data_IF_131593655724
#
_entry.id   IF_131593655724
#
_cell.length_a   1.000
_cell.length_b   1.000
_cell.length_c   1.000
_cell.angle_alpha   90.00
_cell.angle_beta   90.00
_cell.angle_gamma   90.00
#
_symmetry.space_group_name_H-M   'P 1'
#
loop_
_entity.id
_entity.type
_entity.pdbx_description
1 polymer ?
#
# COMPACT_ATOMS: atom_id res chain seq x y z
N UNK A 1 6.57 17.74 -2.13
CA UNK A 1 5.98 16.10 -1.87
C UNK A 1 7.42 15.19 -1.83
N UNK A 2 6.50 14.57 -0.62
CA UNK A 2 7.72 13.58 0.10
C UNK A 2 8.95 12.60 -0.60
N UNK A 3 9.39 12.72 -0.65
CA UNK A 3 10.42 11.38 -1.79
C UNK A 3 10.32 10.09 -1.38
N UNK A 4 10.44 9.77 -0.10
CA UNK A 4 10.30 8.74 0.71
C UNK A 4 8.16 8.27 -0.17
N UNK A 5 7.51 8.93 0.09
CA UNK A 5 6.31 8.45 -0.36
C UNK A 5 6.03 7.92 -1.90
N UNK A 6 6.95 8.81 -2.65
CA UNK A 6 6.81 8.34 -4.14
C UNK A 6 7.58 6.84 -4.40
N UNK A 7 8.75 6.79 -3.23
CA UNK A 7 9.54 5.64 -3.40
C UNK A 7 8.96 4.23 -3.23
N UNK A 8 8.05 4.53 -1.88
CA UNK A 8 6.64 3.22 -1.49
C UNK A 8 6.10 3.07 -2.30
N UNK A 9 5.23 4.45 -3.27
CA UNK A 9 4.58 4.38 -4.28
C UNK A 9 5.01 3.08 -5.48
N UNK A 10 6.07 3.77 -5.91
CA UNK A 10 6.82 3.12 -6.87
C UNK A 10 6.89 1.36 -6.32
N UNK A 11 7.68 1.27 -4.99
CA UNK A 11 7.87 -0.39 -4.83
C UNK A 11 6.32 -0.86 -5.07
N UNK A 12 4.79 -0.36 -4.28
CA UNK A 12 3.97 -0.98 -4.49
C UNK A 12 3.13 -0.88 -6.16
N UNK A 13 3.36 -0.52 -6.99
CA UNK A 13 3.24 -0.22 -8.40
C UNK A 13 4.02 -1.72 -9.06
N UNK A 14 5.45 -1.49 -8.49
CA UNK A 14 5.79 -2.67 -8.63
C UNK A 14 5.99 -4.03 -7.95
N UNK A 15 4.83 -3.86 -7.22
CA UNK A 15 4.36 -5.51 -7.01
C UNK A 15 3.00 -5.97 -7.80
N UNK A 16 2.55 -5.17 -8.74
CA UNK A 16 1.79 -5.11 -9.46
C UNK A 16 0.45 -4.09 -8.86
N UNK A 17 0.58 -3.57 -7.85
CA UNK A 17 -0.35 -2.34 -7.27
C UNK A 17 -1.05 -1.11 -7.98
N UNK A 18 -1.14 -0.80 -9.39
CA UNK A 18 -0.91 -0.30 -10.22
C UNK A 18 -1.79 0.97 -9.59
N UNK A 19 -1.68 2.26 -9.54
CA UNK A 19 -2.27 3.51 -9.38
C UNK A 19 -2.69 3.53 -7.62
N UNK A 20 -1.56 2.91 -6.66
CA UNK A 20 -1.80 2.84 -5.54
C UNK A 20 -0.89 4.32 -5.12
N UNK A 21 -1.76 5.25 -4.23
CA UNK A 21 -1.24 6.04 -3.01
C UNK A 21 -0.94 5.95 -2.02
N UNK A 22 0.04 6.50 -1.41
CA UNK A 22 0.48 6.75 -0.40
C UNK A 22 0.19 8.33 0.40
N UNK A 23 -0.37 8.02 1.82
CA UNK A 23 -0.62 9.22 2.26
C UNK A 23 -0.06 8.97 3.83
N UNK A 24 0.05 9.89 4.40
CA UNK A 24 0.46 9.97 5.96
C UNK A 24 1.48 9.18 5.90
N UNK A 25 2.61 9.96 5.52
CA UNK A 25 4.16 8.45 5.93
C UNK A 25 4.66 9.32 7.15
N UNK A 26 4.50 8.02 8.31
CA UNK A 26 5.59 8.64 9.31
C UNK A 26 6.50 8.22 9.13
N UNK A 27 7.61 8.73 10.45
CA UNK A 27 9.12 7.78 10.23
C UNK A 27 9.58 8.13 11.80
N UNK A 28 9.24 7.52 12.60
CA UNK A 28 10.27 7.99 14.16
C UNK A 28 11.58 8.51 14.01
N UNK A 29 11.41 9.24 15.12
CA UNK A 29 12.46 9.63 15.27
C UNK A 29 14.05 9.17 15.41
N UNK A 30 15.18 9.63 15.09
CA UNK A 30 16.68 8.71 14.79
C UNK A 30 16.38 8.05 16.38
N UNK A 31 17.69 6.73 15.97
CA UNK A 31 17.34 6.57 14.88
C UNK A 31 15.90 5.58 14.24
N UNK A 32 16.12 5.69 13.16
CA UNK A 32 14.78 5.58 12.62
C UNK A 32 14.74 4.45 12.24
N UNK A 33 13.77 3.30 13.05
CA UNK A 33 13.40 2.26 13.08
C UNK A 33 11.98 1.89 12.78
N UNK A 34 11.05 2.74 12.01
CA UNK A 34 9.42 2.48 12.45
C UNK A 34 8.79 3.54 11.14
N UNK A 35 8.47 2.89 10.00
CA UNK A 35 7.76 3.49 8.99
C UNK A 35 6.30 2.94 9.29
N UNK A 36 5.34 3.73 9.31
CA UNK A 36 3.68 4.09 8.77
C UNK A 36 3.40 4.73 7.84
N UNK A 37 2.60 4.29 7.27
CA UNK A 37 1.91 4.94 6.19
C UNK A 37 1.13 4.08 5.60
N UNK A 38 -0.34 5.12 5.30
CA UNK A 38 -1.48 5.04 4.79
C UNK A 38 -1.58 4.33 3.04
N UNK A 39 -1.81 3.14 2.58
CA UNK A 39 -1.65 3.20 1.39
C UNK A 39 -3.55 2.73 0.48
N UNK A 40 -3.38 3.96 -0.26
CA UNK A 40 -4.71 3.53 -1.21
C UNK A 40 -4.69 2.69 -2.19
N UNK A 41 -5.13 1.83 -2.57
CA UNK A 41 -4.73 0.66 -3.73
C UNK A 41 -5.89 0.49 -4.28
N UNK A 42 -6.26 0.58 -5.60
CA UNK A 42 -7.22 0.05 -6.60
C UNK A 42 -7.49 -1.36 -6.39
N UNK A 43 -8.89 -1.92 -6.26
CA UNK A 43 -9.26 -2.82 -6.04
C UNK A 43 -8.85 -3.82 -7.05
N UNK A 44 -9.18 -3.34 -8.29
CA UNK A 44 -8.75 -3.77 -9.67
C UNK A 44 -7.47 -4.28 -9.63
N UNK A 45 -6.32 -3.91 -8.96
CA UNK A 45 -5.12 -4.48 -9.34
C UNK A 45 -4.58 -5.76 -8.15
N UNK A 46 -5.71 -5.92 -7.88
CA UNK A 46 -5.57 -7.43 -6.85
C UNK A 46 -6.09 -8.76 -7.83
N UNK A 47 -6.74 -8.18 -8.86
CA UNK A 47 -7.04 -9.65 -9.51
C UNK A 47 -5.70 -10.65 -9.97
N UNK A 48 -4.52 -9.87 -10.08
CA UNK A 48 -3.75 -10.68 -10.78
C UNK A 48 -3.16 -11.58 -9.06
N UNK A 49 -3.18 -11.23 -8.06
CA UNK A 49 -3.00 -11.63 -6.99
C UNK A 49 -3.53 -12.50 -6.42
N UNK A 50 -5.24 -12.62 -6.74
CA UNK A 50 -6.49 -13.11 -6.62
C UNK A 50 -6.08 -14.40 -7.34
N UNK A 51 -5.60 -14.64 -8.50
CA UNK A 51 -5.59 -15.71 -9.46
C UNK A 51 -4.30 -16.52 -8.86
N UNK A 52 -3.27 -15.81 -8.30
CA UNK A 52 -1.95 -16.16 -7.65
C UNK A 52 -2.27 -17.27 -6.39
N UNK A 53 -3.04 -16.36 -5.78
CA UNK A 53 -3.49 -16.90 -4.63
C UNK A 53 -4.20 -17.99 -4.61
N UNK A 54 -5.52 -18.09 -5.45
CA UNK A 54 -6.34 -19.28 -5.61
C UNK A 54 -5.54 -20.75 -5.85
N UNK A 55 -4.67 -20.36 -7.05
CA UNK A 55 -3.95 -21.79 -7.43
C UNK A 55 -2.79 -21.97 -6.42
N UNK A 56 -2.11 -21.04 -5.76
CA UNK A 56 -1.65 -21.64 -4.36
C UNK A 56 -2.28 -22.56 -3.76
N UNK A 57 -3.37 -22.76 -3.22
CA UNK A 57 -4.18 -22.99 -2.47
C UNK A 57 -4.93 -23.98 -3.28
N UNK A 58 -4.51 -25.28 -3.67
CA UNK A 58 -5.01 -26.08 -3.58
C UNK A 58 -6.53 -26.71 -3.73
N UNK A 59 -6.97 -26.71 -2.33
CA UNK A 59 -7.86 -26.61 -1.63
C UNK A 59 -9.17 -25.89 -1.85
N UNK A 60 -9.48 -24.76 -2.42
CA UNK A 60 -10.02 -23.54 -2.90
C UNK A 60 -9.97 -23.32 -4.40
N UNK A 61 -9.03 -24.01 -5.15
CA UNK A 61 -9.45 -23.46 -6.73
C UNK A 61 -10.44 -24.48 -7.26
N UNK A 62 -11.52 -24.05 -7.46
CA UNK A 62 -12.90 -24.60 -8.50
C UNK A 62 -12.02 -24.64 -9.79
N UNK A 63 -11.22 -23.72 -10.28
CA UNK A 63 -11.05 -24.40 -11.82
C UNK A 63 -11.34 -23.01 -12.54
N UNK A 64 -12.31 -22.46 -12.47
CA UNK A 64 -13.39 -21.61 -13.17
C UNK A 64 -12.95 -20.08 -12.15
N UNK A 65 -11.58 -19.45 -12.14
CA UNK A 65 -11.51 -17.98 -11.34
C UNK A 65 -12.52 -17.08 -11.72
N UNK A 66 -13.63 -16.88 -12.74
CA UNK A 66 -14.08 -15.78 -13.18
C UNK A 66 -15.38 -15.73 -12.40
N UNK A 67 -15.70 -17.01 -11.78
CA UNK A 67 -16.79 -16.73 -10.77
C UNK A 67 -16.53 -17.07 -9.32
N UNK A 68 -15.29 -17.14 -8.67
CA UNK A 68 -15.11 -16.46 -7.75
C UNK A 68 -15.83 -15.18 -6.68
N UNK A 69 -16.65 -15.13 -6.10
CA UNK A 69 -16.76 -13.98 -5.59
C UNK A 69 -16.39 -13.10 -5.53
N UNK A 70 -14.80 -13.13 -4.99
CA UNK A 70 -14.11 -11.94 -4.93
C UNK A 70 -13.38 -11.44 -6.26
N UNK A 71 -13.41 -12.50 -7.36
CA UNK A 71 -13.19 -12.12 -8.78
C UNK A 71 -14.06 -11.18 -9.15
N UNK A 72 -15.79 -11.55 -9.40
CA UNK A 72 -17.06 -10.86 -9.58
C UNK A 72 -16.84 -8.98 -8.92
N UNK A 73 -16.48 -9.24 -7.31
CA UNK A 73 -16.82 -7.89 -6.53
C UNK A 73 -14.91 -6.94 -6.72
N UNK A 74 -14.42 -7.79 -7.60
CA UNK A 74 -13.16 -6.78 -8.02
C UNK A 74 -13.43 -5.96 -9.04
N UNK A 75 -13.48 -7.18 -10.13
CA UNK A 75 -13.86 -6.19 -11.67
C UNK A 75 -15.05 -5.49 -10.99
N UNK A 76 -15.74 -5.48 -10.37
CA UNK A 76 -16.72 -4.32 -10.53
C UNK A 76 -17.04 -3.58 -9.39
N UNK A 77 -16.18 -3.19 -9.03
CA UNK A 77 -15.34 -2.30 -7.54
C UNK A 77 -15.54 -0.85 -8.08
N UNK A 78 -14.91 -0.35 -8.87
CA UNK A 78 -15.24 0.60 -9.90
C UNK A 78 -16.62 1.08 -9.69
N UNK A 79 -17.90 0.18 -9.81
CA UNK A 79 -19.25 0.56 -10.27
C UNK A 79 -19.80 1.01 -9.03
N UNK A 80 -19.36 0.34 -7.57
CA UNK A 80 -20.08 0.08 -6.80
C UNK A 80 -19.71 1.53 -5.80
N UNK A 81 -20.69 2.66 -5.96
CA UNK A 81 -20.95 3.56 -5.25
C UNK A 81 -22.07 4.17 -4.60
N UNK A 82 -22.41 4.99 -3.50
CA UNK A 82 -23.21 5.59 -3.19
C UNK A 82 -22.68 6.78 -2.90
N UNK A 83 -23.72 8.03 -3.53
CA UNK A 83 -23.16 9.28 -3.33
C UNK A 83 -21.87 9.75 -3.55
N UNK A 84 -21.40 10.29 -2.60
CA UNK A 84 -19.17 10.24 -3.04
C UNK A 84 -18.63 9.46 -2.45
N UNK A 85 -18.87 8.08 -1.96
CA UNK A 85 -18.20 7.02 -1.32
C UNK A 85 -18.35 5.84 -2.44
N UNK A 86 -17.27 5.59 -2.98
CA UNK A 86 -17.07 4.66 -3.73
C UNK A 86 -15.86 3.48 -3.40
N UNK A 87 -16.59 2.42 -3.56
CA UNK A 87 -15.41 1.26 -3.28
C UNK A 87 -14.10 0.66 -4.30
N UNK A 88 -13.66 1.41 -5.34
CA UNK A 88 -12.76 1.04 -5.94
C UNK A 88 -11.18 1.07 -5.44
N UNK A 89 -11.21 1.58 -4.18
CA UNK A 89 -9.73 1.56 -3.63
C UNK A 89 -9.96 0.86 -2.13
N UNK A 90 -8.98 0.20 -1.53
CA UNK A 90 -8.93 -0.27 -0.58
C UNK A 90 -7.65 0.50 0.46
N UNK A 91 -8.29 0.94 1.24
CA UNK A 91 -7.34 1.31 2.49
C UNK A 91 -6.23 0.44 3.16
N UNK A 92 -4.92 0.39 3.06
CA UNK A 92 -3.97 -0.43 4.20
C UNK A 92 -3.01 0.65 4.69
N UNK A 93 -3.18 0.28 5.82
CA UNK A 93 -2.69 0.81 6.92
C UNK A 93 -1.44 -0.20 7.46
N UNK A 94 -0.10 0.58 6.87
CA UNK A 94 0.81 -0.51 7.20
C UNK A 94 2.06 0.00 8.00
N UNK A 95 2.28 -0.64 9.04
CA UNK A 95 3.17 -0.44 10.16
C UNK A 95 4.46 -1.20 10.16
N UNK A 96 5.79 -1.05 10.10
CA UNK A 96 6.70 -2.02 10.07
C UNK A 96 7.83 -1.05 10.44
N UNK A 97 8.56 -1.98 11.56
CA UNK A 97 9.74 -1.63 12.87
C UNK A 97 10.94 -2.25 12.38
N UNK A 98 12.16 -1.81 12.10
CA UNK A 98 13.13 -2.61 11.60
C UNK A 98 13.88 -3.34 13.14
N UNK A 99 13.47 -3.17 14.27
CA UNK A 99 14.43 -3.92 15.20
C UNK A 99 13.41 -5.18 16.18
N UNK A 100 12.13 -5.44 16.00
CA UNK A 100 11.92 -6.60 16.35
C UNK A 100 12.02 -7.81 15.02
N UNK A 101 12.52 -8.37 15.30
CA UNK A 101 11.98 -10.02 14.78
C UNK A 101 10.89 -10.46 15.60
N UNK A 102 9.97 -10.75 14.92
CA UNK A 102 8.49 -11.26 14.80
C UNK A 102 7.36 -10.45 14.45
N UNK A 103 6.67 -10.35 13.18
CA UNK A 103 5.73 -9.55 13.05
C UNK A 103 4.27 -10.24 14.22
N UNK A 104 4.71 -9.16 15.06
CA UNK A 104 3.09 -9.91 16.07
C UNK A 104 2.46 -8.86 16.74
N UNK A 105 1.89 -8.20 15.18
CA UNK A 105 0.75 -7.17 15.00
C UNK A 105 -0.47 -8.29 14.54
N UNK A 106 -1.34 -8.57 15.38
CA UNK A 106 -2.54 -9.01 14.75
C UNK A 106 -3.00 -8.29 13.61
N UNK A 107 -2.53 -8.59 12.73
CA UNK A 107 -2.82 -8.08 11.21
C UNK A 107 -4.68 -7.75 11.57
N UNK A 108 -4.77 -5.77 11.45
CA UNK A 108 -5.88 -5.75 11.36
C UNK A 108 -6.80 -6.54 10.52
N UNK A 109 -8.20 -6.80 10.41
CA UNK A 109 -8.79 -7.12 9.75
C UNK A 109 -9.35 -6.26 9.21
N UNK A 110 -8.82 -5.50 8.29
CA UNK A 110 -9.33 -4.54 6.72
C UNK A 110 -10.36 -4.55 6.30
N UNK A 111 -11.48 -5.86 6.41
CA UNK A 111 -12.92 -5.71 6.33
C UNK A 111 -13.77 -5.48 7.27
N UNK A 112 -13.47 -5.49 8.47
CA UNK A 112 -14.21 -5.57 9.69
C UNK A 112 -13.60 -4.48 10.68
N UNK A 113 -12.61 -3.71 9.91
CA UNK A 113 -12.49 -2.21 11.03
C UNK A 113 -12.04 -1.24 10.24
N UNK A 114 -11.95 0.03 10.69
CA UNK A 114 -11.35 1.36 10.07
C UNK A 114 -12.05 1.58 9.00
N UNK A 115 -11.41 2.25 7.95
CA UNK A 115 -12.04 3.16 7.07
C UNK A 115 -12.88 1.95 6.21
N UNK A 116 -12.34 0.93 5.71
CA UNK A 116 -13.17 0.40 4.73
C UNK A 116 -13.72 -0.72 4.89
N UNK A 117 -14.61 -0.30 6.20
CA UNK A 117 -15.81 -1.52 6.91
C UNK A 117 -16.60 -0.13 6.75
N UNK A 118 -16.42 1.19 7.08
CA UNK A 118 -17.61 2.21 7.01
C UNK A 118 -17.97 2.88 5.84
N UNK A 119 -16.73 2.50 4.55
CA UNK A 119 -16.82 2.96 3.47
C UNK A 119 -18.22 1.70 2.58
N UNK A 120 -17.96 0.26 3.16
CA UNK A 120 -18.33 -0.83 2.37
C UNK A 120 -19.70 -1.00 3.21
N UNK A 121 -19.97 -0.53 4.60
CA UNK A 121 -21.31 0.08 5.27
C UNK A 121 -22.11 0.51 4.55
N UNK A 122 -21.15 2.08 4.59
CA UNK A 122 -22.13 3.16 3.93
C UNK A 122 -22.92 2.53 2.59
N UNK A 123 -21.88 1.73 1.70
CA UNK A 123 -22.56 1.56 0.15
C UNK A 123 -23.70 0.93 0.16
N UNK A 124 -23.04 -0.45 1.09
CA UNK A 124 -24.03 -1.62 1.41
C UNK A 124 -25.49 -1.09 1.41
N UNK A 125 -25.93 0.32 2.43
CA UNK A 125 -27.08 0.45 3.43
C UNK A 125 -27.94 1.18 2.37
N UNK A 126 -26.83 1.52 1.27
CA UNK A 126 -27.84 2.37 0.35
C UNK A 126 -27.77 1.96 -1.73
N UNK A 127 -27.00 0.95 -1.81
CA UNK A 127 -27.18 0.11 -3.33
C UNK A 127 -28.28 -1.08 -2.74
N UNK A 128 -28.45 -1.29 -4.35
CA UNK A 128 -29.56 -1.97 -4.65
C UNK A 128 -29.01 -3.48 -4.33
N UNK A 129 -29.71 -4.63 -4.69
CA UNK A 129 -29.88 -6.08 -3.94
C UNK A 129 -28.61 -6.98 -4.72
N UNK A 130 -28.40 -6.29 -5.89
CA UNK A 130 -27.67 -6.88 -6.74
C UNK A 130 -26.03 -6.44 -6.40
N UNK A 131 -25.66 -5.27 -5.82
CA UNK A 131 -24.63 -4.15 -5.48
C UNK A 131 -24.26 -5.64 -4.11
N UNK A 132 -25.30 -5.50 -2.95
CA UNK A 132 -25.31 -5.93 -1.93
C UNK A 132 -24.57 -7.08 -2.08
N UNK A 133 -25.21 -8.08 -2.82
CA UNK A 133 -24.68 -9.54 -3.10
C UNK A 133 -23.31 -9.62 -3.22
N UNK A 134 -22.65 -8.38 -3.90
CA UNK A 134 -21.58 -8.23 -4.03
C UNK A 134 -20.26 -8.04 -3.31
N UNK A 135 -20.84 -6.94 -2.57
CA UNK A 135 -20.52 -6.68 -1.11
C UNK A 135 -20.35 -8.01 -0.22
N UNK A 136 -21.27 -8.47 -0.26
CA UNK A 136 -21.67 -9.83 0.60
C UNK A 136 -20.55 -11.04 0.55
N UNK A 137 -20.33 -11.24 -0.57
CA UNK A 137 -19.66 -12.05 -1.25
C UNK A 137 -18.06 -11.54 -0.55
N UNK A 138 -17.74 -10.46 -0.99
CA UNK A 138 -16.66 -10.01 -0.65
C UNK A 138 -16.04 -10.36 1.06
N UNK A 139 -17.55 -9.70 1.85
CA UNK A 139 -16.93 -9.81 3.37
C UNK A 139 -16.80 -11.53 3.61
N UNK A 140 -17.67 -12.01 3.33
CA UNK A 140 -17.80 -13.89 3.72
C UNK A 140 -16.22 -14.07 3.13
N UNK A 141 -15.97 -14.02 2.20
CA UNK A 141 -14.75 -14.67 1.29
C UNK A 141 -13.20 -13.81 1.33
N UNK A 142 -13.41 -12.76 1.57
CA UNK A 142 -12.23 -11.30 1.39
C UNK A 142 -11.00 -11.74 2.61
N UNK A 143 -11.81 -11.86 3.60
CA UNK A 143 -11.09 -11.35 4.84
C UNK A 143 -9.20 -12.31 4.56
N UNK A 144 -9.47 -13.60 4.49
CA UNK A 144 -7.88 -14.27 4.18
C UNK A 144 -7.01 -14.04 3.29
N UNK A 145 -7.66 -13.37 2.14
CA UNK A 145 -7.48 -12.73 0.66
C UNK A 145 -6.20 -11.23 1.23
N UNK A 146 -6.96 -10.85 1.90
CA UNK A 146 -6.64 -9.39 2.10
C UNK A 146 -6.03 -9.41 3.27
N UNK A 147 -6.09 -9.86 4.28
CA UNK A 147 -5.16 -10.73 5.04
C UNK A 147 -3.44 -11.12 4.42
N UNK A 148 -3.63 -11.85 3.02
CA UNK A 148 -2.56 -12.03 2.38
C UNK A 148 -1.74 -10.90 2.14
N UNK A 149 -2.72 -10.20 1.44
CA UNK A 149 -2.33 -8.93 0.47
C UNK A 149 -1.69 -7.98 1.48
N UNK A 150 -1.74 -7.62 2.78
CA UNK A 150 -1.40 -7.24 3.37
C UNK A 150 -0.19 -7.17 4.37
N UNK A 151 -0.30 -8.56 4.45
CA UNK A 151 1.37 -9.50 4.88
C UNK A 151 2.17 -9.10 3.47
N UNK A 152 1.89 -9.13 2.19
CA UNK A 152 3.34 -8.84 1.36
C UNK A 152 3.48 -7.64 1.20
N UNK A 153 2.44 -6.75 1.06
CA UNK A 153 3.11 -5.21 1.23
C UNK A 153 3.65 -5.33 2.67
N UNK A 154 3.22 -5.78 3.43
CA UNK A 154 4.73 -5.44 4.66
C UNK A 154 5.68 -5.68 4.78
N UNK A 155 5.68 -7.35 4.06
CA UNK A 155 7.60 -8.01 3.62
C UNK A 155 7.93 -7.39 2.75
N UNK A 156 7.11 -6.54 1.56
CA UNK A 156 8.48 -6.03 0.43
C UNK A 156 8.50 -5.15 0.85
N UNK A 157 7.86 -4.05 1.65
CA UNK A 157 8.36 -2.71 2.13
C UNK A 157 9.53 -3.15 3.41
N UNK A 158 9.48 -4.55 4.11
CA UNK A 158 10.74 -4.45 4.78
C UNK A 158 12.27 -5.17 4.30
N UNK A 159 11.16 -5.50 3.11
CA UNK A 159 12.84 -5.95 1.71
C UNK A 159 13.28 -4.80 1.61
N UNK A 160 12.79 -3.69 1.39
CA UNK A 160 13.34 -2.46 0.48
C UNK A 160 13.84 -1.70 1.97
N UNK A 161 13.31 -2.05 2.99
CA UNK A 161 13.73 -0.95 4.07
C UNK A 161 15.40 0.34 4.75
N UNK A 162 16.65 -0.85 4.07
CA UNK A 162 17.50 -0.66 3.69
C UNK A 162 17.48 0.61 2.76
N UNK A 163 16.93 0.50 1.54
CA UNK A 163 16.80 1.54 0.73
C UNK A 163 16.13 3.01 1.23
N UNK A 164 14.72 2.80 1.84
CA UNK A 164 14.33 3.88 2.54
C UNK A 164 15.06 4.39 3.04
N UNK A 165 15.88 3.90 3.66
CA UNK A 165 16.95 4.69 5.24
C UNK A 165 17.76 5.10 4.41
N UNK A 166 18.74 4.80 3.44
CA UNK A 166 19.25 5.39 2.52
C UNK A 166 18.93 6.66 1.82
N UNK A 167 18.46 6.75 0.99
CA UNK A 167 17.80 8.13 1.00
C UNK A 167 17.21 8.91 2.30
N UNK A 168 16.53 8.46 3.18
CA UNK A 168 16.32 9.15 4.37
C UNK A 168 18.01 10.08 4.47
N UNK A 169 18.14 8.94 4.98
CA UNK A 169 20.15 9.76 5.50
C UNK A 169 20.99 10.88 4.37
N UNK A 170 20.96 10.20 2.82
CA UNK A 170 21.12 11.48 1.81
C UNK A 170 20.24 12.69 2.13
N UNK A 171 18.62 12.60 2.73
CA UNK A 171 18.17 13.76 2.73
C UNK A 171 18.88 14.61 3.64
N UNK A 172 19.52 13.74 4.59
CA UNK A 172 19.94 14.34 6.00
C UNK A 172 21.24 14.69 5.92
N UNK A 173 22.21 14.04 5.05
CA UNK A 173 23.32 14.91 4.59
C UNK A 173 23.38 15.31 3.76
N UNK A 174 23.80 16.46 3.70
CA UNK A 174 24.03 17.32 2.73
C UNK A 174 25.57 16.51 2.03
N UNK A 175 25.06 15.97 0.88
CA UNK A 175 26.18 15.05 -0.12
C UNK A 175 25.91 15.09 -1.37
N UNK A 176 26.69 14.83 -2.24
CA UNK A 176 26.73 14.90 -3.52
C UNK A 176 25.41 14.37 -4.49
N UNK A 177 25.03 14.56 -5.06
CA UNK A 177 23.98 13.53 -6.22
C UNK A 177 24.40 12.20 -6.48
N UNK A 178 23.45 11.62 -5.95
CA UNK A 178 23.80 9.65 -6.31
C UNK A 178 22.94 8.68 -6.85
N UNK A 179 22.82 8.34 -7.86
CA UNK A 179 21.92 7.47 -8.11
C UNK A 179 21.57 6.21 -6.80
N UNK A 180 20.84 6.43 -6.01
CA UNK A 180 20.08 5.53 -5.04
C UNK A 180 20.07 3.96 -5.66
N UNK A 181 18.74 3.92 -6.69
CA UNK A 181 18.29 3.14 -7.11
C UNK A 181 17.51 3.13 -8.60
N UNK A 182 17.79 2.20 -9.99
CA UNK A 182 17.29 2.33 -10.70
C UNK A 182 15.88 1.14 -11.02
N UNK A 183 14.56 1.43 -11.19
CA UNK A 183 13.91 0.78 -11.83
C UNK A 183 13.11 0.65 -12.89
N UNK A 184 12.85 -0.17 -13.54
CA UNK A 184 12.31 -0.63 -14.29
C UNK A 184 11.39 -0.86 -15.02
N UNK A 185 10.23 -0.90 -15.01
CA UNK A 185 9.21 -1.83 -15.60
C UNK A 185 8.74 -1.65 -16.89
N UNK A 186 8.69 -3.37 -17.20
CA UNK A 186 8.38 -3.24 -19.09
C UNK A 186 7.38 -3.15 -19.13
N UNK A 187 6.05 -3.67 -18.38
CA UNK A 187 4.76 -3.89 -18.49
C UNK A 187 3.81 -2.07 -18.55
N UNK A 188 4.50 -1.48 -17.91
CA UNK A 188 4.22 0.11 -17.36
C UNK A 188 4.79 1.36 -18.46
N UNK A 189 5.91 0.84 -19.25
CA UNK A 189 6.89 1.32 -19.38
C UNK A 189 7.69 2.72 -18.62
N UNK A 190 7.58 2.49 -17.47
CA UNK A 190 8.40 3.23 -15.90
C UNK A 190 9.67 3.19 -16.00
N UNK A 191 10.71 4.21 -16.16
CA UNK A 191 12.22 4.30 -15.87
C UNK A 191 11.93 4.77 -14.58
N UNK A 192 11.96 4.44 -13.22
CA UNK A 192 12.49 5.40 -12.00
C UNK A 192 13.83 5.17 -11.81
N UNK A 193 14.56 6.55 -12.18
CA UNK A 193 15.64 6.53 -11.14
C UNK A 193 15.29 7.29 -9.97
N UNK A 194 15.76 6.53 -8.93
CA UNK A 194 15.87 7.56 -7.90
C UNK A 194 17.31 8.29 -7.63
N UNK A 195 17.56 9.16 -8.08
CA UNK A 195 18.69 10.54 -7.27
C UNK A 195 18.42 11.13 -6.68
N UNK A 196 18.94 10.82 -4.79
CA UNK A 196 18.83 11.94 -4.02
C UNK A 196 19.74 13.05 -4.76
N UNK A 197 19.52 14.54 -4.61
CA UNK A 197 20.42 15.29 -5.08
C UNK A 197 20.88 15.71 -4.02
N UNK A 198 21.93 17.00 -3.96
CA UNK A 198 22.68 16.96 -2.72
C UNK A 198 21.67 18.36 -2.04
N UNK A 199 21.48 18.16 -0.69
CA UNK A 199 21.01 19.22 -0.34
C UNK A 199 21.71 20.64 -0.18
N UNK A 200 21.53 22.02 -0.44
CA UNK A 200 22.53 22.99 -0.05
C UNK A 200 22.76 22.82 1.56
N UNK A 201 23.49 22.93 1.77
CA UNK A 201 24.15 23.09 3.07
C UNK A 201 23.45 24.55 4.11
N UNK A 202 23.38 25.46 3.06
CA UNK A 202 22.52 26.42 3.43
C UNK A 202 21.20 26.05 4.14
N UNK A 203 20.41 25.06 3.24
CA UNK A 203 19.22 24.69 4.06
C UNK A 203 18.72 23.15 4.53
N UNK A 204 20.12 22.72 4.10
CA UNK A 204 20.62 21.73 5.46
C UNK A 204 20.55 22.42 6.72
N UNK A 205 21.29 23.44 7.43
CA UNK A 205 21.36 24.15 7.91
C UNK A 205 20.09 24.94 8.64
N UNK A 206 19.19 25.34 7.98
CA UNK A 206 17.81 25.70 7.77
C UNK A 206 16.86 24.63 8.61
N UNK A 207 17.31 23.68 7.89
CA UNK A 207 16.32 22.45 8.81
C UNK A 207 16.70 21.99 10.18
N UNK A 208 18.24 21.99 10.28
CA UNK A 208 18.16 21.11 11.34
C UNK A 208 18.29 22.33 12.38
N UNK A 209 18.71 23.78 12.17
CA UNK A 209 18.49 24.92 13.23
C UNK A 209 16.96 25.46 13.31
N UNK A 210 16.11 24.92 12.73
CA UNK A 210 14.10 25.05 12.76
C UNK A 210 13.76 24.18 13.75
N UNK A 211 14.69 23.71 14.61
CA UNK A 211 13.95 23.04 16.11
C UNK A 211 14.72 24.13 16.84
N UNK A 212 13.94 25.41 17.11
CA UNK A 212 13.60 25.88 18.63
C UNK A 212 13.59 27.21 18.27
N UNK A 213 11.99 27.58 17.52
CA UNK A 213 11.36 28.89 18.15
C UNK A 213 9.86 28.58 18.56
N UNK A 214 9.80 28.59 19.60
CA UNK A 214 8.17 28.55 20.58
C UNK A 214 7.10 29.39 19.71
#
# INVERSE_FOLDING_TARGET
>A
MNAIQKLVESILVKMGFVGAVVENIYLDSKPFRHIRFVADIPVISFLPHLVKYLKGADHLYSGNDDLHPLFIYFSEAATLKAGPVNLANFRFEVSIASTHLRLVSEQPDLLFKGFNRDNLEYVYYRSDLASRDLILGLVEHGSPFIKHLHGLIQKRILNEFSLIFSVLEKILESAKPQILACFHSVDYEMNVKIIAEAIPETVSNQIVTSDYIV
#
